data_IF_572029888056
#
_entry.id   IF_572029888056
#
_cell.length_a   1.000
_cell.length_b   1.000
_cell.length_c   1.000
_cell.angle_alpha   90.00
_cell.angle_beta   90.00
_cell.angle_gamma   90.00
#
_symmetry.space_group_name_H-M   'P 1'
#
loop_
_entity.id
_entity.type
_entity.pdbx_description
1 polymer ?
#
# COMPACT_ATOMS: atom_id res chain seq x y z
N UNK A 1 -14.07 14.42 -1.63
CA UNK A 1 -12.88 14.43 -1.01
C UNK A 1 -11.91 15.70 -1.81
N UNK A 2 -10.82 16.24 -1.27
CA UNK A 2 -9.98 17.37 -2.14
C UNK A 2 -8.53 16.18 -1.91
N UNK A 3 -8.28 15.80 -2.93
CA UNK A 3 -6.90 15.08 -3.04
C UNK A 3 -5.67 16.16 -3.30
N UNK A 4 -4.77 15.86 -2.12
CA UNK A 4 -3.90 17.21 -2.19
C UNK A 4 -3.33 17.46 -3.50
N UNK A 5 -2.79 18.24 -4.01
CA UNK A 5 -1.88 18.79 -5.12
C UNK A 5 -0.64 18.16 -5.23
N UNK A 6 -0.05 17.95 -4.37
CA UNK A 6 1.39 17.80 -3.77
C UNK A 6 1.11 16.09 -3.71
N UNK A 7 0.53 15.23 -3.13
CA UNK A 7 0.14 13.72 -3.60
C UNK A 7 0.52 13.76 -5.38
N UNK A 8 -0.91 14.30 -5.64
CA UNK A 8 -0.96 14.20 -7.03
C UNK A 8 0.56 14.09 -7.99
N UNK A 9 1.00 15.01 -8.18
CA UNK A 9 2.27 15.55 -8.36
C UNK A 9 3.48 14.39 -8.08
N UNK A 10 3.32 13.97 -6.70
CA UNK A 10 4.50 12.20 -6.39
C UNK A 10 3.66 11.10 -7.40
N UNK A 11 2.90 11.02 -7.28
CA UNK A 11 1.63 9.64 -7.73
C UNK A 11 1.77 9.91 -9.61
N UNK A 12 2.03 11.39 -10.17
CA UNK A 12 2.17 11.16 -11.80
C UNK A 12 3.51 11.04 -11.99
N UNK A 13 4.36 11.15 -11.38
CA UNK A 13 5.74 10.96 -11.00
C UNK A 13 6.23 9.31 -10.92
N UNK A 14 5.49 8.50 -10.37
CA UNK A 14 5.80 7.44 -10.72
C UNK A 14 5.52 6.44 -11.99
N UNK A 15 6.39 5.76 -12.67
CA UNK A 15 6.75 5.21 -13.72
C UNK A 15 5.98 4.11 -13.78
N UNK A 16 5.34 3.46 -12.99
CA UNK A 16 4.15 1.99 -12.78
C UNK A 16 3.11 2.37 -11.76
N UNK A 17 2.41 1.69 -12.48
CA UNK A 17 1.25 1.67 -11.20
C UNK A 17 1.00 0.31 -10.25
N UNK A 18 1.79 -1.21 -10.68
CA UNK A 18 1.71 -2.26 -10.01
C UNK A 18 3.38 -2.84 -10.00
N UNK A 19 3.51 -3.63 -8.93
CA UNK A 19 4.39 -4.86 -8.75
C UNK A 19 4.15 -6.07 -8.23
N UNK A 20 4.30 -7.12 -9.10
CA UNK A 20 3.37 -8.16 -9.04
C UNK A 20 5.32 -9.13 -8.09
N UNK A 21 4.41 -10.05 -7.22
CA UNK A 21 5.77 -11.12 -6.77
C UNK A 21 4.67 -12.50 -6.51
N UNK A 22 5.13 -13.13 -7.39
CA UNK A 22 4.42 -14.36 -7.17
C UNK A 22 2.58 -14.31 -7.48
N UNK A 23 2.31 -14.19 -6.07
CA UNK A 23 0.68 -14.84 -5.78
C UNK A 23 0.04 -13.57 -5.33
N UNK A 24 0.85 -12.20 -5.46
CA UNK A 24 0.55 -10.94 -4.69
C UNK A 24 0.75 -9.90 -5.69
N UNK A 25 0.37 -9.10 -5.91
CA UNK A 25 0.65 -7.95 -6.32
C UNK A 25 -0.02 -6.47 -5.65
N UNK A 26 0.88 -5.54 -5.24
CA UNK A 26 0.65 -4.21 -4.85
C UNK A 26 0.14 -3.27 -5.82
N UNK A 27 -0.71 -2.64 -6.35
CA UNK A 27 -1.17 -2.00 -7.34
C UNK A 27 -1.57 -0.73 -6.56
N UNK A 28 -1.03 0.85 -6.98
CA UNK A 28 -1.14 1.82 -6.59
C UNK A 28 -2.62 2.77 -7.67
N UNK A 29 -3.47 2.97 -7.71
CA UNK A 29 -4.52 4.05 -8.10
C UNK A 29 -3.66 4.64 -8.86
N UNK A 30 -4.20 4.56 -10.25
CA UNK A 30 -3.71 6.55 -11.06
C UNK A 30 -4.58 7.29 -10.27
N UNK A 31 -4.35 9.16 -10.39
CA UNK A 31 -4.90 10.40 -9.86
C UNK A 31 -6.41 10.28 -10.81
N UNK A 32 -6.47 9.36 -11.73
CA UNK A 32 -7.87 9.62 -12.50
C UNK A 32 -8.93 8.33 -11.63
N UNK A 33 -8.38 7.58 -10.99
CA UNK A 33 -9.08 6.58 -10.62
C UNK A 33 -9.28 6.27 -9.09
N UNK A 34 -8.74 7.71 -8.36
CA UNK A 34 -8.77 7.94 -7.07
C UNK A 34 -10.00 8.57 -6.55
N UNK A 35 -11.03 9.12 -7.48
CA UNK A 35 -12.15 9.37 -6.78
C UNK A 35 -13.12 8.01 -6.76
N UNK A 36 -12.96 6.78 -7.91
CA UNK A 36 -13.71 5.70 -7.79
C UNK A 36 -13.69 4.42 -6.69
N UNK A 37 -12.11 5.05 -6.13
CA UNK A 37 -11.37 4.27 -5.56
C UNK A 37 -11.83 4.31 -4.17
N UNK A 38 -12.68 5.63 -3.83
CA UNK A 38 -13.24 5.64 -2.12
C UNK A 38 -14.65 5.25 -2.09
N UNK A 39 -15.03 4.49 -2.86
CA UNK A 39 -16.50 3.65 -2.60
C UNK A 39 -16.37 2.51 -2.21
N UNK A 40 -17.17 2.43 -0.53
CA UNK A 40 -16.98 1.54 0.25
C UNK A 40 -16.05 1.41 1.52
N UNK A 41 -15.21 3.10 0.87
CA UNK A 41 -14.53 3.26 1.92
C UNK A 41 -15.03 4.66 3.37
N UNK A 42 -14.87 5.91 2.20
CA UNK A 42 -15.23 6.89 2.26
C UNK A 42 -16.45 7.29 1.94
N UNK A 43 -16.86 7.04 0.99
CA UNK A 43 -18.52 6.99 0.65
C UNK A 43 -18.76 6.17 -0.42
N UNK A 44 -20.20 5.76 -0.14
CA UNK A 44 -21.03 4.80 -0.52
C UNK A 44 -21.00 4.83 -2.20
N UNK A 45 -22.17 3.49 -2.76
CA UNK A 45 -22.36 3.94 -4.35
C UNK A 45 -22.93 5.04 -4.50
N UNK A 46 -23.73 5.75 -3.77
CA UNK A 46 -24.93 6.76 -3.28
C UNK A 46 -24.51 8.03 -4.04
N UNK A 47 -22.69 8.25 -2.95
CA UNK A 47 -22.10 9.50 -2.98
C UNK A 47 -22.35 9.52 -1.35
N UNK A 48 -22.90 9.04 -0.36
CA UNK A 48 -23.17 9.10 0.83
C UNK A 48 -22.00 9.18 1.56
N UNK A 49 -21.20 10.11 3.02
CA UNK A 49 -20.56 10.01 3.72
C UNK A 49 -20.63 8.19 4.48
N UNK A 50 -19.44 7.88 4.52
CA UNK A 50 -19.28 6.75 5.25
C UNK A 50 -18.21 7.20 6.14
N UNK A 51 -17.61 8.09 6.59
CA UNK A 51 -16.92 9.01 7.73
C UNK A 51 -17.29 8.76 9.10
N UNK A 52 -16.42 8.02 9.70
CA UNK A 52 -17.21 9.01 10.94
C UNK A 52 -16.09 9.35 12.28
N UNK A 53 -16.49 9.25 13.63
CA UNK A 53 -15.72 9.87 14.67
C UNK A 53 -15.39 8.69 15.58
N UNK A 54 -16.21 8.10 15.59
CA UNK A 54 -15.92 6.71 16.94
C UNK A 54 -14.69 5.74 16.15
N UNK A 55 -14.39 5.12 17.69
CA UNK A 55 -13.41 4.09 17.08
C UNK A 55 -13.68 2.82 15.89
N UNK A 56 -13.03 2.83 14.82
CA UNK A 56 -12.94 1.75 13.88
C UNK A 56 -14.01 2.73 12.63
N UNK A 57 -14.28 3.62 12.70
CA UNK A 57 -15.06 4.09 11.84
C UNK A 57 -13.72 4.52 10.41
N UNK A 58 -13.98 4.73 9.29
CA UNK A 58 -13.27 5.28 8.64
C UNK A 58 -13.07 7.06 8.74
N UNK A 59 -11.94 7.47 9.05
CA UNK A 59 -11.14 8.82 9.10
C UNK A 59 -11.03 10.06 8.00
N UNK A 60 -12.16 10.52 7.83
CA UNK A 60 -12.15 11.69 7.28
C UNK A 60 -10.71 11.83 6.40
N UNK A 61 -9.77 12.15 6.96
CA UNK A 61 -8.54 12.22 6.45
C UNK A 61 -7.89 11.00 5.32
N UNK A 62 -8.38 10.35 5.56
CA UNK A 62 -7.78 8.79 5.19
C UNK A 62 -8.37 8.63 3.37
N UNK A 63 -7.15 8.33 2.59
CA UNK A 63 -7.33 8.15 1.23
C UNK A 63 -6.95 6.98 0.60
N UNK A 64 -7.45 6.33 0.41
CA UNK A 64 -7.15 4.83 -0.38
C UNK A 64 -6.48 5.47 -1.37
N UNK A 65 -5.62 4.76 -1.70
CA UNK A 65 -4.35 5.11 -3.02
C UNK A 65 -4.37 3.90 -3.62
N UNK A 66 -4.61 3.04 -3.26
CA UNK A 66 -3.85 1.27 -3.87
C UNK A 66 -4.70 0.21 -2.87
N UNK A 67 -4.07 -0.82 -2.90
CA UNK A 67 -4.78 -2.08 -2.42
C UNK A 67 -3.47 -3.46 -3.23
N UNK A 68 -3.44 -4.17 -1.89
CA UNK A 68 -2.76 -5.89 -2.27
C UNK A 68 -3.86 -6.56 -2.80
N UNK A 69 -3.78 -7.56 -3.60
CA UNK A 69 -4.26 -8.14 -4.54
C UNK A 69 -4.72 -9.01 -3.62
N UNK A 70 -4.27 -10.08 -2.60
CA UNK A 70 -4.30 -11.54 -2.27
C UNK A 70 -5.91 -11.02 -1.15
N UNK A 71 -5.60 -10.21 -0.52
CA UNK A 71 -6.53 -9.37 0.72
C UNK A 71 -7.73 -8.69 0.08
N UNK A 72 -6.70 -7.71 -0.86
CA UNK A 72 -7.48 -6.63 -1.45
C UNK A 72 -7.81 -5.87 -0.01
N UNK A 73 -7.05 -5.73 0.89
CA UNK A 73 -6.58 -4.21 1.70
C UNK A 73 -6.11 -3.24 1.27
N UNK A 74 -6.65 -2.53 1.50
CA UNK A 74 -6.59 -1.37 1.01
C UNK A 74 -4.88 -0.51 1.45
N UNK A 75 -4.26 0.39 0.79
CA UNK A 75 -3.50 1.58 1.28
C UNK A 75 -3.87 2.65 1.37
N UNK A 76 -3.88 3.22 2.07
CA UNK A 76 -4.11 4.30 2.53
C UNK A 76 -3.37 5.59 3.25
N UNK A 77 -3.54 7.10 3.24
CA UNK A 77 -2.81 7.92 3.47
C UNK A 77 -3.47 9.04 4.09
N UNK A 78 -2.88 9.25 5.14
CA UNK A 78 -3.39 10.60 6.49
C UNK A 78 -2.99 12.03 5.48
N UNK A 79 -4.11 12.29 4.75
CA UNK A 79 -3.71 13.83 3.72
C UNK A 79 -3.74 14.88 4.57
N UNK A 80 -4.19 15.06 6.05
CA UNK A 80 -3.26 15.30 6.85
C UNK A 80 -2.34 15.92 7.52
N UNK A 81 -1.56 14.65 7.63
CA UNK A 81 -0.09 14.54 7.47
C UNK A 81 0.93 14.75 6.63
N UNK A 82 1.58 16.08 6.12
CA UNK A 82 2.09 16.61 5.03
C UNK A 82 3.00 15.67 4.61
N UNK A 83 3.55 14.77 5.02
CA UNK A 83 4.46 13.15 4.26
C UNK A 83 4.07 12.28 3.57
N UNK A 84 2.25 12.39 4.04
CA UNK A 84 1.40 11.31 3.45
C UNK A 84 1.80 9.85 3.90
N UNK A 85 2.01 9.40 5.17
CA UNK A 85 2.47 8.39 6.05
C UNK A 85 1.14 7.41 5.48
N UNK A 86 1.47 5.85 5.18
CA UNK A 86 0.93 5.18 4.39
C UNK A 86 0.62 4.24 5.49
N UNK A 87 -0.74 3.69 5.11
CA UNK A 87 -1.08 2.40 6.22
C UNK A 87 -1.89 1.50 5.45
N UNK A 88 -1.95 0.44 5.84
CA UNK A 88 -2.78 -0.72 5.53
C UNK A 88 -3.83 -1.04 6.40
N UNK A 89 -4.92 -1.39 6.44
CA UNK A 89 -6.28 -2.26 6.96
C UNK A 89 -6.66 -3.12 6.96
N UNK A 90 -6.82 -4.56 7.17
CA UNK A 90 -7.78 -5.14 6.87
C UNK A 90 -9.11 -5.47 6.73
N UNK A 91 -9.42 -5.71 5.65
CA UNK A 91 -10.65 -5.64 4.95
C UNK A 91 -11.77 -6.78 5.18
N UNK A 92 -12.91 -6.24 5.65
CA UNK A 92 -14.23 -7.14 6.13
C UNK A 92 -14.44 -7.37 7.56
N UNK A 93 -13.87 -6.59 8.45
CA UNK A 93 -13.58 -6.99 9.98
C UNK A 93 -15.01 -6.09 10.83
N UNK A 94 -14.98 -5.78 9.82
CA UNK A 94 -16.60 -4.66 10.40
C UNK A 94 -15.94 -3.22 11.12
N UNK A 95 -14.67 -2.97 11.70
CA UNK A 95 -14.00 -1.99 11.81
C UNK A 95 -12.95 -1.81 10.92
N UNK A 96 -12.14 -0.67 11.22
CA UNK A 96 -10.91 0.01 10.21
C UNK A 96 -9.72 0.06 11.30
N UNK A 97 -8.59 -0.29 11.71
CA UNK A 97 -7.63 -0.39 12.47
C UNK A 97 -6.64 -0.52 11.70
N UNK A 98 -6.05 0.62 10.80
CA UNK A 98 -4.39 0.90 10.34
C UNK A 98 -3.69 0.71 11.01
N UNK A 99 -2.60 -0.11 10.03
CA UNK A 99 -1.14 -0.33 10.49
C UNK A 99 -0.26 0.46 9.51
N UNK A 100 0.93 1.05 10.43
CA UNK A 100 1.36 1.99 9.45
C UNK A 100 2.39 1.30 8.54
N UNK A 101 2.91 0.97 7.74
CA UNK A 101 3.36 0.36 6.47
C UNK A 101 4.74 1.33 6.07
N UNK A 102 4.95 2.57 6.11
CA UNK A 102 5.59 3.39 5.69
C UNK A 102 5.30 4.89 6.54
N UNK A 103 6.29 5.04 6.88
CA UNK A 103 6.53 6.71 7.53
C UNK A 103 6.02 7.92 6.40
N UNK A 104 6.53 7.49 5.29
CA UNK A 104 5.82 8.83 3.66
C UNK A 104 5.01 8.02 3.01
N UNK A 105 4.52 8.55 1.63
CA UNK A 105 4.74 7.94 0.41
C UNK A 105 5.58 7.92 -0.02
N UNK A 106 6.73 8.36 0.12
CA UNK A 106 7.92 8.76 -1.30
C UNK A 106 8.70 7.08 0.01
N UNK A 107 8.46 6.63 1.21
CA UNK A 107 9.42 5.81 1.69
C UNK A 107 8.71 4.69 1.02
N UNK A 108 7.59 4.82 1.44
CA UNK A 108 6.68 3.76 0.42
C UNK A 108 7.05 3.26 -0.60
N UNK A 109 7.25 4.43 -1.82
CA UNK A 109 7.72 3.65 -3.30
C UNK A 109 8.85 3.12 -2.94
N UNK A 110 10.07 3.77 -1.95
CA UNK A 110 11.33 2.62 -2.26
C UNK A 110 11.26 1.64 -1.80
N UNK A 111 10.21 1.11 -0.58
CA UNK A 111 10.13 -0.36 -0.36
C UNK A 111 9.79 -1.17 -1.61
N UNK A 112 8.84 -0.29 -2.42
CA UNK A 112 8.26 -0.98 -3.46
C UNK A 112 9.32 -1.51 -4.32
N UNK A 113 10.25 -0.05 -4.63
CA UNK A 113 10.96 -0.66 -5.45
C UNK A 113 12.47 -1.82 -5.21
N UNK A 114 12.43 -2.17 -3.72
CA UNK A 114 13.13 -3.05 -3.09
C UNK A 114 12.59 -4.28 -3.59
N UNK A 115 11.09 -4.49 -3.24
CA UNK A 115 10.59 -5.44 -3.95
C UNK A 115 10.11 -5.76 -5.22
N UNK A 116 10.28 -5.17 -6.02
CA UNK A 116 10.55 -5.17 -7.86
C UNK A 116 11.87 -5.31 -8.27
N UNK A 117 12.70 -5.20 -6.99
CA UNK A 117 13.92 -5.49 -7.55
C UNK A 117 14.30 -7.15 -7.54
N UNK A 118 13.32 -7.57 -6.53
CA UNK A 118 13.59 -9.09 -6.51
C UNK A 118 12.72 -9.82 -7.44
N UNK A 119 11.40 -9.08 -7.32
CA UNK A 119 10.24 -9.72 -8.43
C UNK A 119 10.67 -9.92 -9.72
N UNK A 120 11.65 -9.40 -10.54
CA UNK A 120 12.24 -9.76 -11.52
C UNK A 120 12.66 -11.14 -11.84
N UNK A 121 11.92 -11.77 -12.82
CA UNK A 121 11.56 -13.37 -12.85
C UNK A 121 10.73 -14.11 -12.38
N UNK A 122 9.78 -13.27 -11.30
CA UNK A 122 8.98 -13.87 -10.18
C UNK A 122 7.88 -13.82 -10.12
N UNK A 123 7.24 -12.82 -11.42
CA UNK A 123 5.91 -12.02 -11.04
C UNK A 123 4.74 -13.00 -11.19
N UNK A 124 4.86 -14.35 -11.11
CA UNK A 124 3.60 -15.08 -10.78
C UNK A 124 4.48 -16.38 -10.40
N UNK A 125 3.02 -17.22 -9.81
CA UNK A 125 3.47 -18.23 -9.11
C UNK A 125 4.36 -19.22 -9.67
N UNK A 126 4.26 -19.41 -10.83
CA UNK A 126 4.68 -20.35 -11.65
C UNK A 126 6.42 -19.82 -11.63
N UNK A 127 6.67 -18.82 -11.78
CA UNK A 127 7.85 -17.71 -12.16
C UNK A 127 8.42 -18.20 -10.77
N UNK A 128 7.89 -17.69 -9.77
CA UNK A 128 8.64 -18.20 -8.04
C UNK A 128 8.63 -19.29 -7.73
N UNK A 129 7.96 -19.91 -8.01
CA UNK A 129 8.29 -21.46 -7.86
C UNK A 129 9.81 -22.24 -8.10
N UNK A 130 9.67 -21.58 -9.69
CA UNK A 130 10.62 -21.72 -10.32
C UNK A 130 12.61 -21.46 -10.16
N UNK A 131 12.03 -20.39 -9.43
CA UNK A 131 12.85 -19.02 -8.92
C UNK A 131 12.77 -18.57 -7.31
N UNK A 132 12.50 -19.36 -6.48
CA UNK A 132 12.06 -19.22 -5.07
C UNK A 132 13.11 -17.95 -4.61
N UNK A 133 12.50 -17.01 -3.56
CA UNK A 133 13.55 -16.26 -3.18
C UNK A 133 13.69 -16.84 -2.15
N UNK A 134 15.29 -16.67 -1.71
CA UNK A 134 16.25 -17.19 -0.78
C UNK A 134 15.96 -16.76 0.75
N UNK A 135 16.11 -16.97 1.57
CA UNK A 135 16.40 -16.68 3.00
C UNK A 135 17.33 -15.03 3.20
N UNK A 136 18.44 -15.44 2.50
CA UNK A 136 19.69 -14.42 2.18
C UNK A 136 18.53 -13.38 1.20
N UNK A 137 18.13 -13.50 0.71
CA UNK A 137 17.49 -12.54 -0.39
C UNK A 137 16.74 -11.48 0.61
N UNK A 138 15.76 -12.39 0.97
CA UNK A 138 14.89 -12.01 1.81
C UNK A 138 15.11 -10.62 2.96
N UNK A 139 16.06 -11.60 3.92
CA UNK A 139 17.22 -10.52 4.98
C UNK A 139 17.77 -9.45 4.36
N UNK A 140 18.47 -9.35 3.06
CA UNK A 140 18.89 -8.21 2.66
C UNK A 140 17.78 -7.58 2.24
N UNK A 141 16.72 -7.87 1.58
CA UNK A 141 15.58 -6.56 1.26
C UNK A 141 15.20 -6.14 2.59
N UNK A 142 14.64 -6.68 3.32
CA UNK A 142 13.99 -6.52 4.73
C UNK A 142 15.26 -5.18 5.46
N UNK A 143 16.56 -5.71 5.05
CA UNK A 143 17.77 -5.19 6.04
C UNK A 143 17.91 -2.89 5.30
N UNK A 144 17.29 -3.30 3.89
CA UNK A 144 17.04 -2.12 3.35
C UNK A 144 15.83 -1.65 3.48
N UNK A 145 14.68 -1.99 3.57
CA UNK A 145 13.24 -1.24 3.60
C UNK A 145 13.61 -0.70 5.27
N UNK A 146 14.51 -1.50 6.40
CA UNK A 146 14.07 -1.03 7.86
C UNK A 146 15.28 0.24 7.66
N UNK A 147 16.46 0.40 7.04
CA UNK A 147 17.48 1.54 6.59
C UNK A 147 16.43 2.32 6.05
N UNK A 148 15.62 2.34 5.23
CA UNK A 148 14.87 3.33 4.84
C UNK A 148 13.51 3.70 5.55
N UNK A 149 13.29 2.99 6.05
CA UNK A 149 12.03 3.21 7.63
C UNK A 149 12.30 2.83 8.07
N UNK A 150 13.01 3.05 9.36
CA UNK A 150 13.12 2.81 10.53
C UNK A 150 12.00 3.20 11.75
N UNK A 151 11.14 3.41 11.81
CA UNK A 151 10.09 3.70 12.42
C UNK A 151 8.96 2.68 12.24
N UNK A 152 8.94 2.13 10.83
CA UNK A 152 8.03 1.20 10.35
C UNK A 152 8.03 -0.25 10.94
N UNK A 153 7.37 -0.53 11.37
CA UNK A 153 7.13 -2.35 11.21
C UNK A 153 7.21 -2.76 10.15
N UNK A 154 8.52 -3.84 9.89
CA UNK A 154 8.69 -4.79 8.60
C UNK A 154 7.87 -5.95 8.81
N UNK A 155 7.21 -6.28 9.14
CA UNK A 155 5.94 -7.60 9.09
C UNK A 155 5.13 -7.46 8.14
N UNK A 156 4.65 -6.35 7.46
CA UNK A 156 4.23 -6.09 6.47
C UNK A 156 5.01 -6.36 5.09
N UNK A 157 6.03 -6.55 5.12
CA UNK A 157 7.07 -6.74 3.68
C UNK A 157 7.37 -7.70 3.78
N UNK A 158 8.05 -8.56 4.98
CA UNK A 158 7.95 -9.86 5.54
C UNK A 158 6.85 -10.79 4.92
N UNK A 159 6.01 -10.69 5.61
CA UNK A 159 4.43 -11.09 5.15
C UNK A 159 4.25 -11.17 3.96
N UNK A 160 4.59 -10.09 2.85
CA UNK A 160 4.52 -10.02 1.23
C UNK A 160 5.32 -11.12 0.92
N UNK A 161 6.83 -11.46 1.15
CA UNK A 161 7.80 -11.95 0.71
C UNK A 161 7.51 -13.65 1.01
N UNK A 162 6.83 -13.58 2.14
CA UNK A 162 6.67 -15.86 2.17
C UNK A 162 5.26 -16.02 1.96
N UNK A 163 4.74 -14.79 1.42
CA UNK A 163 3.26 -15.31 0.32
C UNK A 163 3.40 -16.21 -1.05
#
# INVERSE_FOLDING_TARGET
>A
MIVPKKYIKMRQNLKYDSVSLGCTEVYIFKVQELEKAQIGYSVDLSGNSLTGENSGDWAENWLVIGYESLCEDPFLIDIKNGKYSVYTAVHGEGNWEPTLIADSFKKFIKNIECIKDISKGRENPVKLENNPISEVEKEKIIKKISKNDPKTDVSFWELWMDL
#
